data_IF_072864464218
#
_entry.id   IF_072864464218
#
_cell.length_a   1.000
_cell.length_b   1.000
_cell.length_c   1.000
_cell.angle_alpha   90.00
_cell.angle_beta   90.00
_cell.angle_gamma   90.00
#
_symmetry.space_group_name_H-M   'P 1'
#
loop_
_entity.id
_entity.type
_entity.pdbx_description
1 polymer ?
#
# COMPACT_ATOMS: atom_id res chain seq x y z
N UNK A 1 4.15 4.71 -31.26
CA UNK A 1 4.91 4.77 -30.28
C UNK A 1 4.79 5.86 -29.61
N UNK A 2 4.03 6.66 -29.48
CA UNK A 2 3.29 7.54 -28.35
C UNK A 2 2.53 6.94 -27.14
N UNK A 3 2.11 5.59 -27.36
CA UNK A 3 1.52 4.79 -25.96
C UNK A 3 2.33 4.28 -24.90
N UNK A 4 3.67 4.22 -25.60
CA UNK A 4 4.48 3.68 -24.17
C UNK A 4 4.97 4.98 -22.95
N UNK A 5 5.04 5.45 -23.69
CA UNK A 5 5.75 6.62 -22.67
C UNK A 5 4.89 7.39 -21.77
N UNK A 6 3.49 7.33 -22.31
CA UNK A 6 2.26 7.64 -21.11
C UNK A 6 2.38 6.27 -20.05
N UNK A 7 2.01 4.85 -20.83
CA UNK A 7 2.06 4.11 -19.80
C UNK A 7 2.93 4.00 -18.63
N UNK A 8 4.46 4.67 -19.54
CA UNK A 8 5.37 4.12 -18.13
C UNK A 8 5.38 5.41 -17.06
N UNK A 9 5.00 6.52 -17.58
CA UNK A 9 4.72 7.90 -16.38
C UNK A 9 3.75 6.76 -15.65
N UNK A 10 2.49 6.64 -15.95
CA UNK A 10 1.29 5.93 -15.35
C UNK A 10 1.95 5.33 -14.11
N UNK A 11 3.05 4.04 -14.52
CA UNK A 11 3.23 3.04 -13.73
C UNK A 11 4.12 3.56 -12.82
N UNK A 12 5.07 4.72 -13.20
CA UNK A 12 5.88 5.11 -11.89
C UNK A 12 4.85 6.05 -10.85
N UNK A 13 3.82 7.13 -11.47
CA UNK A 13 3.10 7.51 -10.56
C UNK A 13 2.14 6.59 -9.66
N UNK A 14 1.75 5.72 -10.29
CA UNK A 14 1.25 4.69 -9.37
C UNK A 14 1.96 3.89 -8.23
N UNK A 15 2.96 3.83 -8.55
CA UNK A 15 4.13 3.13 -7.59
C UNK A 15 4.66 4.22 -6.50
N UNK A 16 5.11 5.78 -6.94
CA UNK A 16 5.19 6.37 -6.05
C UNK A 16 3.70 6.52 -5.29
N UNK A 17 2.57 6.58 -5.71
CA UNK A 17 1.62 7.57 -4.74
C UNK A 17 1.41 5.90 -3.96
N UNK A 18 1.52 4.57 -4.54
CA UNK A 18 1.62 3.49 -3.27
C UNK A 18 2.71 3.43 -2.78
N UNK A 19 3.71 3.86 -2.60
CA UNK A 19 4.98 3.56 -1.48
C UNK A 19 4.38 5.00 -0.46
N UNK A 20 4.06 5.95 -0.87
CA UNK A 20 3.93 7.02 -0.25
C UNK A 20 2.65 6.56 1.24
N UNK A 21 1.46 5.89 0.01
CA UNK A 21 0.11 5.51 1.23
C UNK A 21 1.02 4.39 2.19
N UNK A 22 1.48 3.23 1.02
CA UNK A 22 2.18 2.46 2.57
C UNK A 22 3.04 3.45 3.57
N UNK A 23 4.00 4.05 3.44
CA UNK A 23 4.44 4.80 4.05
C UNK A 23 3.50 5.79 4.99
N UNK A 24 3.06 6.27 4.48
CA UNK A 24 1.97 7.14 5.79
C UNK A 24 0.94 5.79 6.48
N UNK A 25 0.83 4.70 5.79
CA UNK A 25 0.01 4.24 7.15
C UNK A 25 1.00 3.28 8.04
N UNK A 26 2.07 3.15 7.38
CA UNK A 26 3.05 2.89 8.53
C UNK A 26 3.40 3.60 9.29
N UNK A 27 3.55 5.15 9.13
CA UNK A 27 4.23 5.73 9.90
C UNK A 27 3.20 6.87 10.59
N UNK A 28 1.51 6.86 10.12
CA UNK A 28 0.43 7.59 10.52
C UNK A 28 -0.47 6.52 11.64
N UNK A 29 0.28 5.02 11.68
CA UNK A 29 -0.03 4.68 13.09
C UNK A 29 -0.13 5.23 13.92
N UNK A 30 1.17 5.76 14.23
CA UNK A 30 1.76 6.70 15.60
C UNK A 30 1.42 8.31 15.20
N UNK A 31 1.46 8.70 13.79
CA UNK A 31 1.12 10.44 14.04
C UNK A 31 -0.20 10.64 14.10
N UNK A 32 -1.06 9.68 13.65
CA UNK A 32 -2.82 10.31 14.30
C UNK A 32 -2.98 10.60 15.72
N UNK A 33 -1.81 10.30 16.27
CA UNK A 33 -2.05 10.13 17.90
C UNK A 33 -1.95 11.65 18.43
N UNK A 34 -1.05 12.10 17.86
CA UNK A 34 0.02 13.65 17.87
C UNK A 34 -1.14 14.88 16.97
N UNK A 35 -1.91 14.32 15.70
CA UNK A 35 -2.07 15.00 15.08
C UNK A 35 -3.92 14.97 14.56
N UNK A 36 -4.38 15.67 14.92
CA UNK A 36 -5.81 15.06 14.69
C UNK A 36 -6.40 15.20 13.80
N UNK A 37 -5.97 15.95 12.82
CA UNK A 37 -6.01 15.87 11.13
C UNK A 37 -5.53 14.48 10.82
N UNK A 38 -4.80 14.29 10.88
CA UNK A 38 -4.01 12.94 10.82
C UNK A 38 -4.96 11.45 10.88
N UNK A 39 -5.93 11.41 12.06
CA UNK A 39 -6.58 10.78 12.39
C UNK A 39 -7.91 10.28 11.77
N UNK A 40 -8.47 11.76 11.37
CA UNK A 40 -9.88 11.68 10.15
C UNK A 40 -9.13 11.43 8.86
N UNK A 41 -8.11 11.09 8.16
CA UNK A 41 -7.43 10.54 7.17
C UNK A 41 -7.07 9.26 7.21
N UNK A 42 -6.56 9.06 8.56
CA UNK A 42 -5.66 7.68 8.96
C UNK A 42 -6.79 6.68 8.63
N UNK A 43 -7.76 6.86 9.95
CA UNK A 43 -8.64 5.72 10.05
C UNK A 43 -9.02 5.21 8.72
N UNK A 44 -9.74 6.04 7.93
CA UNK A 44 -10.54 5.35 6.10
C UNK A 44 -9.75 4.60 5.60
N UNK A 45 -8.46 5.59 5.61
CA UNK A 45 -7.57 4.75 4.74
C UNK A 45 -7.17 3.36 4.72
N UNK A 46 -6.56 3.12 6.46
CA UNK A 46 -6.91 2.00 7.18
C UNK A 46 -7.65 0.72 6.56
N UNK A 47 -8.84 1.46 6.93
CA UNK A 47 -10.17 0.75 6.67
C UNK A 47 -10.14 0.40 5.41
N UNK A 48 -9.87 1.04 4.17
CA UNK A 48 -10.40 0.41 2.53
C UNK A 48 -8.71 -0.01 2.23
N UNK A 49 -7.39 -0.02 3.31
CA UNK A 49 -6.35 -0.99 2.96
C UNK A 49 -7.00 -2.26 3.82
N UNK A 50 -7.55 -2.52 4.38
CA UNK A 50 -7.91 -3.38 5.45
C UNK A 50 -8.80 -4.93 4.41
N UNK A 51 -9.77 -4.28 3.86
CA UNK A 51 -10.97 -4.80 2.93
C UNK A 51 -10.12 -5.55 1.63
N UNK A 52 -9.75 -5.00 1.04
CA UNK A 52 -9.10 -6.06 0.22
C UNK A 52 -8.29 -7.33 0.17
N UNK A 53 -7.14 -6.24 2.05
CA UNK A 53 -6.32 -7.56 2.83
C UNK A 53 -7.16 -8.89 2.94
N UNK A 54 -8.31 -8.66 3.48
CA UNK A 54 -9.39 -9.58 3.90
C UNK A 54 -10.02 -10.51 2.73
N UNK A 55 -10.37 -10.03 1.69
CA UNK A 55 -10.62 -10.71 0.68
C UNK A 55 -9.53 -11.48 -0.15
N UNK A 56 -8.33 -11.70 0.28
CA UNK A 56 -7.22 -12.04 -0.75
C UNK A 56 -7.09 -11.12 -1.46
N UNK A 57 -7.84 -10.20 -2.02
CA UNK A 57 -7.66 -9.36 -3.28
C UNK A 57 -6.47 -8.68 -3.38
N UNK A 58 -5.78 -8.66 -4.00
CA UNK A 58 -4.70 -8.00 -4.44
C UNK A 58 -4.54 -6.11 -4.24
N UNK A 59 -3.54 -5.40 -3.35
CA UNK A 59 -4.12 -4.32 -3.28
C UNK A 59 -4.53 -3.49 -4.68
N UNK A 60 -5.54 -2.91 -4.92
CA UNK A 60 -5.81 -1.82 -6.52
C UNK A 60 -4.69 -2.10 -6.76
N UNK A 61 -4.03 -1.13 -5.98
CA UNK A 61 -2.86 -0.07 -6.68
C UNK A 61 -1.84 -1.20 -7.26
N UNK A 62 -1.58 -2.21 -7.02
CA UNK A 62 -0.44 -3.30 -7.22
C UNK A 62 -0.95 -3.48 -8.33
N UNK A 63 -2.05 -4.15 -8.47
CA UNK A 63 -3.14 -4.77 -9.83
C UNK A 63 -2.82 -3.70 -10.69
N UNK A 64 -3.17 -2.46 -10.33
CA UNK A 64 -2.98 -1.18 -11.48
C UNK A 64 -1.72 -1.42 -12.25
N UNK A 65 -0.95 -0.93 -11.04
CA UNK A 65 0.43 -0.67 -11.40
C UNK A 65 1.46 -2.32 -12.43
N UNK A 66 0.89 -3.13 -11.96
CA UNK A 66 0.81 -4.43 -12.64
C UNK A 66 0.44 -4.54 -14.17
N UNK A 67 -0.51 -4.04 -14.34
CA UNK A 67 -1.28 -3.87 -15.46
C UNK A 67 -0.76 -3.00 -16.35
N UNK A 68 -0.35 -1.24 -15.69
CA UNK A 68 0.55 -0.52 -16.34
C UNK A 68 1.61 -0.86 -16.74
N UNK A 69 2.71 -1.84 -16.13
CA UNK A 69 3.40 -2.31 -16.60
C UNK A 69 3.91 -3.15 -17.81
N UNK A 70 2.92 -4.19 -17.40
CA UNK A 70 2.33 -5.08 -18.52
C UNK A 70 2.00 -4.70 -20.41
N UNK A 71 1.94 -3.15 -20.34
CA UNK A 71 1.33 -2.34 -21.39
C UNK A 71 3.10 -1.89 -22.09
N UNK A 72 4.36 -1.85 -20.84
CA UNK A 72 5.06 -1.07 -21.34
C UNK A 72 6.28 -2.26 -21.76
N UNK A 73 6.06 -3.44 -21.04
CA UNK A 73 6.81 -4.76 -21.26
C UNK A 73 6.28 -5.86 -20.61
N UNK A 74 5.85 -7.09 -21.59
CA UNK A 74 4.89 -7.79 -21.59
C UNK A 74 5.42 -8.77 -20.45
N UNK A 75 6.51 -8.89 -20.64
CA UNK A 75 7.47 -10.15 -19.24
C UNK A 75 7.41 -9.58 -18.26
N UNK A 76 6.97 -8.54 -17.64
CA UNK A 76 6.73 -7.80 -16.20
C UNK A 76 6.14 -8.24 -15.51
N UNK A 77 6.48 -9.64 -14.56
CA UNK A 77 5.17 -10.21 -13.34
C UNK A 77 5.60 -10.02 -12.48
N UNK A 78 5.04 -9.43 -11.51
CA UNK A 78 4.97 -9.68 -10.37
C UNK A 78 3.66 -9.46 -9.16
N UNK A 79 3.53 -9.91 -7.95
CA UNK A 79 2.43 -10.87 -7.09
C UNK A 79 1.58 -8.97 -6.17
N UNK A 80 2.80 -8.74 -5.86
CA UNK A 80 3.02 -7.89 -4.68
C UNK A 80 3.97 -6.69 -4.90
N UNK A 81 3.56 -5.73 -4.50
CA UNK A 81 4.35 -4.53 -4.31
C UNK A 81 5.76 -4.56 -3.93
N UNK A 82 5.72 -4.95 -2.78
CA UNK A 82 7.25 -5.29 -1.60
C UNK A 82 7.66 -6.10 -2.68
N UNK A 83 7.19 -7.52 -3.02
CA UNK A 83 8.20 -8.57 -4.20
C UNK A 83 8.98 -7.36 -5.00
N UNK A 84 8.68 -6.82 -5.88
CA UNK A 84 8.98 -6.22 -7.02
C UNK A 84 9.98 -5.03 -6.57
N UNK A 85 9.74 -4.45 -5.37
CA UNK A 85 10.81 -3.26 -5.04
C UNK A 85 11.85 -4.06 -3.79
N UNK A 86 11.80 -5.26 -3.29
CA UNK A 86 12.21 -5.48 -2.40
C UNK A 86 12.75 -6.46 -2.47
N UNK A 87 13.19 -7.09 -3.77
CA UNK A 87 13.43 -8.32 -4.56
C UNK A 87 14.80 -8.63 -4.28
N UNK A 88 15.54 -8.36 -2.95
CA UNK A 88 16.71 -9.75 -2.37
C UNK A 88 16.77 -9.81 -0.64
N UNK A 89 16.11 -8.55 -0.03
CA UNK A 89 16.43 -7.96 0.87
C UNK A 89 15.93 -8.37 2.13
N UNK A 90 14.32 -8.90 2.35
CA UNK A 90 14.06 -8.91 3.65
C UNK A 90 12.54 -10.08 2.69
N UNK A 91 12.36 -10.82 3.59
CA UNK A 91 11.33 -12.14 3.36
C UNK A 91 10.23 -11.21 4.12
N UNK A 92 9.44 -10.24 3.48
CA UNK A 92 8.45 -9.49 4.37
C UNK A 92 7.17 -10.47 4.51
N UNK A 93 6.34 -10.17 5.61
CA UNK A 93 5.09 -10.82 6.12
C UNK A 93 4.54 -10.88 5.38
N UNK A 94 3.34 -11.27 4.90
CA UNK A 94 2.14 -11.20 4.11
C UNK A 94 1.67 -9.87 4.06
N UNK A 95 0.94 -8.66 3.06
CA UNK A 95 0.82 -7.44 3.22
C UNK A 95 -0.38 -7.59 3.85
N UNK A 96 -1.36 -8.61 4.24
CA UNK A 96 -2.54 -8.87 4.79
C UNK A 96 -2.33 -8.83 6.70
N UNK A 97 -1.10 -9.00 6.67
CA UNK A 97 -0.17 -9.44 8.23
C UNK A 97 0.37 -8.00 8.49
N UNK A 98 0.50 -7.47 7.74
CA UNK A 98 1.22 -6.11 8.33
C UNK A 98 -0.23 -5.41 8.52
N UNK A 99 -0.61 -5.54 7.61
CA UNK A 99 -2.23 -4.19 7.84
C UNK A 99 -2.93 -4.94 8.72
N UNK A 100 -3.29 -5.98 9.31
CA UNK A 100 -3.86 -6.77 10.61
C UNK A 100 -2.83 -6.35 11.46
N UNK A 101 -1.58 -6.03 12.02
CA UNK A 101 -0.86 -6.19 12.54
C UNK A 101 -0.92 -4.00 13.03
N UNK A 102 -1.28 -3.68 12.01
CA UNK A 102 -1.30 -1.91 11.75
C UNK A 102 -2.61 -1.25 12.60
N UNK A 103 -3.94 -2.52 12.56
CA UNK A 103 -5.39 -2.28 12.98
C UNK A 103 -5.38 -2.55 14.07
N UNK A 104 -4.71 -3.90 14.24
CA UNK A 104 -5.00 -3.96 15.95
C UNK A 104 -3.80 -3.09 17.28
N UNK A 105 -2.40 -2.76 16.16
CA UNK A 105 -2.04 -1.82 17.02
C UNK A 105 -2.66 -0.40 17.36
N UNK A 106 -3.28 0.12 16.17
CA UNK A 106 -4.16 1.50 16.22
C UNK A 106 -5.26 1.17 17.55
N UNK A 107 -5.66 0.36 17.37
CA UNK A 107 -6.89 -0.06 18.44
C UNK A 107 -6.65 -0.31 19.82
N UNK A 108 -5.44 -0.91 20.02
CA UNK A 108 -5.30 -1.34 21.55
C UNK A 108 -4.33 0.45 21.98
N UNK A 109 -3.95 1.07 21.20
CA UNK A 109 -3.69 2.28 21.50
C UNK A 109 -4.67 3.02 21.77
N UNK A 110 -5.44 3.41 20.80
CA UNK A 110 -6.99 4.11 20.71
C UNK A 110 -7.50 3.50 22.53
N UNK A 111 -7.62 2.17 22.85
CA UNK A 111 -8.18 1.63 24.02
C UNK A 111 -7.77 2.27 25.36
N UNK A 112 -6.04 3.00 25.00
CA UNK A 112 -5.37 3.50 26.33
C UNK A 112 -5.89 4.77 26.09
N UNK A 113 -5.87 6.16 25.33
CA UNK A 113 -6.53 6.83 25.49
C UNK A 113 -7.66 7.31 25.91
N UNK A 114 -8.73 6.40 26.28
CA UNK A 114 -9.63 6.48 26.94
C UNK A 114 -9.65 6.76 28.45
#
# INVERSE_FOLDING_TARGET
MKGKWFYRISYRLVALFHLTLVTFLTTGAVLQFYFAGVKSIYLPLLVATLLPSLTKKYCPLSALEGWLRRKCDPNTTYKYFWDYYLKKSIRIPQPVMITVFLVLFSLALLGRMK
#
